data_IF_304628859629
#
_entry.id   IF_304628859629
#
_cell.length_a   1.000
_cell.length_b   1.000
_cell.length_c   1.000
_cell.angle_alpha   90.00
_cell.angle_beta   90.00
_cell.angle_gamma   90.00
#
_symmetry.space_group_name_H-M   'P 1'
#
loop_
_entity.id
_entity.type
_entity.pdbx_description
1 polymer ?
#
# COMPACT_ATOMS: atom_id res chain seq x y z
N UNK A 1 8.93 -7.04 -1.82
CA UNK A 1 7.87 -8.16 -2.62
C UNK A 1 7.81 -7.84 -3.75
N UNK A 2 8.24 -8.23 -4.93
CA UNK A 2 8.52 -7.57 -6.55
C UNK A 2 7.66 -7.07 -6.85
N UNK A 3 6.25 -7.79 -7.12
CA UNK A 3 5.30 -7.29 -7.29
C UNK A 3 4.72 -6.11 -6.76
N UNK A 4 4.46 -5.75 -5.72
CA UNK A 4 4.12 -4.42 -5.33
C UNK A 4 4.90 -3.71 -5.04
N UNK A 5 6.65 -3.73 -5.26
CA UNK A 5 7.61 -2.73 -5.73
C UNK A 5 7.35 -2.26 -7.41
N UNK A 6 7.27 -3.42 -7.78
CA UNK A 6 6.93 -2.57 -9.29
C UNK A 6 5.46 -1.77 -9.76
N UNK A 7 4.46 -2.15 -8.66
CA UNK A 7 3.21 -1.55 -8.65
C UNK A 7 3.02 -0.11 -7.97
N UNK A 8 4.45 -0.34 -7.21
CA UNK A 8 4.34 1.25 -6.36
C UNK A 8 5.51 2.15 -7.34
N UNK A 9 6.57 1.64 -7.96
CA UNK A 9 7.20 2.27 -8.60
C UNK A 9 6.54 2.79 -10.10
N UNK A 10 5.50 2.29 -10.48
CA UNK A 10 5.02 2.60 -11.16
C UNK A 10 3.52 3.97 -10.90
N UNK A 11 3.21 3.89 -9.74
CA UNK A 11 2.11 4.60 -9.58
C UNK A 11 2.42 5.82 -9.15
N UNK A 12 4.37 6.19 -8.61
CA UNK A 12 4.71 7.38 -8.16
C UNK A 12 6.08 6.93 -8.86
N UNK A 13 5.91 7.32 -10.39
CA UNK A 13 7.43 7.55 -11.37
C UNK A 13 8.67 8.69 -11.26
N UNK A 14 8.26 8.97 -10.41
CA UNK A 14 9.34 10.87 -10.08
C UNK A 14 10.02 10.03 -8.90
N UNK A 15 9.53 9.00 -8.17
CA UNK A 15 10.34 8.43 -6.58
C UNK A 15 10.50 7.37 -6.51
N UNK A 16 12.39 7.15 -6.43
CA UNK A 16 12.80 6.01 -6.02
C UNK A 16 11.97 5.08 -5.16
N UNK A 17 11.71 4.01 -5.85
CA UNK A 17 11.56 3.09 -4.85
C UNK A 17 12.26 1.55 -5.47
N UNK A 18 13.12 1.58 -3.73
CA UNK A 18 14.50 0.22 -3.99
C UNK A 18 13.26 -0.79 -3.13
N UNK A 19 13.27 -0.69 -2.55
CA UNK A 19 12.04 -2.18 -1.51
C UNK A 19 11.13 -1.68 -0.21
N UNK A 20 9.89 -2.66 -0.80
CA UNK A 20 8.72 -2.22 0.08
C UNK A 20 8.63 -3.37 0.98
N UNK A 21 8.54 -3.49 2.30
CA UNK A 21 8.00 -4.21 3.37
C UNK A 21 6.19 -3.78 3.49
N UNK A 22 5.56 -4.58 4.40
CA UNK A 22 4.35 -4.63 4.36
C UNK A 22 4.45 -4.94 6.09
N UNK A 23 4.80 -3.62 6.75
CA UNK A 23 4.77 -3.62 8.13
C UNK A 23 3.47 -4.04 9.04
N UNK A 24 3.54 -4.42 10.08
CA UNK A 24 2.64 -4.81 10.94
C UNK A 24 2.85 -4.53 12.87
N UNK A 25 2.09 -3.74 12.89
CA UNK A 25 1.98 -3.86 14.34
C UNK A 25 1.17 -4.48 15.14
N UNK A 26 2.02 -5.68 16.09
CA UNK A 26 1.22 -6.25 16.94
C UNK A 26 0.59 -5.39 18.30
N UNK A 27 0.97 -4.13 18.36
CA UNK A 27 0.49 -3.52 19.52
C UNK A 27 -0.54 -3.10 19.17
N UNK A 28 -0.56 -1.98 18.18
CA UNK A 28 -1.84 -1.69 17.75
C UNK A 28 -3.20 -2.48 16.65
N UNK A 29 -2.41 -4.01 16.25
CA UNK A 29 -3.14 -4.00 15.44
C UNK A 29 -3.40 -3.60 13.92
N UNK A 30 -2.60 -2.95 13.44
CA UNK A 30 -1.96 -2.05 12.36
C UNK A 30 -1.28 -2.20 11.36
N UNK A 31 -1.50 -2.15 10.04
CA UNK A 31 -0.62 -2.55 9.18
C UNK A 31 -0.36 -1.40 7.95
N UNK A 32 0.78 -1.10 7.27
CA UNK A 32 1.14 -0.06 6.60
C UNK A 32 2.43 -0.51 5.44
N UNK A 33 2.65 0.26 4.13
CA UNK A 33 3.62 0.00 3.37
C UNK A 33 4.94 0.78 4.11
N UNK A 34 5.45 0.16 4.10
CA UNK A 34 6.85 0.92 4.20
C UNK A 34 7.59 0.88 3.14
N UNK A 35 8.23 1.45 2.54
CA UNK A 35 9.16 2.56 1.30
C UNK A 35 9.86 3.04 1.34
N UNK A 36 11.45 2.33 0.96
CA UNK A 36 12.64 2.84 0.84
C UNK A 36 13.03 3.47 -0.64
N UNK A 37 14.39 4.62 -0.50
CA UNK A 37 14.70 5.34 0.59
C UNK A 37 14.23 6.25 1.56
N UNK A 38 13.25 6.78 0.71
CA UNK A 38 12.25 8.11 1.01
C UNK A 38 10.71 7.85 1.13
N UNK A 39 10.42 7.22 2.22
CA UNK A 39 9.12 6.89 2.63
C UNK A 39 8.01 8.34 2.65
N UNK A 40 8.47 9.18 3.63
CA UNK A 40 7.71 10.01 3.37
C UNK A 40 7.63 11.06 2.04
N UNK A 41 8.34 10.86 1.89
CA UNK A 41 8.54 11.57 -0.05
C UNK A 41 7.78 10.86 -1.05
N UNK A 42 7.39 9.50 -0.64
CA UNK A 42 6.81 8.36 -1.76
C UNK A 42 5.50 8.52 -1.10
N UNK A 43 4.59 9.14 0.14
CA UNK A 43 3.20 8.81 0.44
C UNK A 43 2.98 10.31 0.11
N UNK A 44 4.00 11.64 -0.20
CA UNK A 44 3.54 12.82 -0.03
C UNK A 44 3.25 13.01 -1.90
N UNK A 45 3.81 12.36 -2.10
CA UNK A 45 3.80 12.55 -4.10
C UNK A 45 2.95 11.74 -4.66
N UNK A 46 2.65 10.43 -3.64
CA UNK A 46 1.55 9.42 -3.82
C UNK A 46 0.12 10.28 -3.46
N UNK A 47 -0.27 10.80 -2.85
CA UNK A 47 -1.40 11.95 -1.91
C UNK A 47 -1.37 12.99 -2.99
N UNK A 48 -0.68 13.51 -3.57
CA UNK A 48 -0.61 14.31 -4.93
C UNK A 48 -1.33 13.80 -6.09
N UNK A 49 -0.74 12.79 -6.26
CA UNK A 49 -1.14 12.00 -7.79
C UNK A 49 -2.70 11.45 -7.62
N UNK A 50 -3.20 10.93 -6.38
CA UNK A 50 -4.37 10.39 -6.04
C UNK A 50 -4.91 10.99 -5.08
N UNK A 51 -5.68 12.64 -5.51
CA UNK A 51 -6.65 12.91 -4.17
C UNK A 51 -7.56 12.41 -3.66
N UNK A 52 -8.00 11.37 -4.20
CA UNK A 52 -8.98 10.65 -3.74
C UNK A 52 -8.66 9.35 -2.74
N UNK A 53 -7.28 8.94 -2.39
CA UNK A 53 -6.79 8.07 -1.55
C UNK A 53 -7.44 7.83 -0.07
N UNK A 54 -7.91 9.00 0.40
CA UNK A 54 -8.26 9.13 1.96
C UNK A 54 -9.48 8.65 1.95
N UNK A 55 -10.64 9.16 0.44
CA UNK A 55 -11.99 9.01 0.76
C UNK A 55 -12.36 7.44 0.50
N UNK A 56 -11.28 7.05 -0.60
CA UNK A 56 -11.53 5.46 -0.30
C UNK A 56 -10.28 4.66 0.92
N UNK A 57 -9.73 5.14 1.13
CA UNK A 57 -9.21 4.75 2.54
C UNK A 57 -10.45 4.71 3.46
N UNK A 58 -11.40 5.68 3.83
CA UNK A 58 -12.48 5.44 4.56
C UNK A 58 -12.89 4.24 4.48
N UNK A 59 -13.55 3.70 3.28
CA UNK A 59 -14.35 2.22 3.05
C UNK A 59 -13.21 1.37 3.64
N UNK A 60 -12.03 1.44 3.52
CA UNK A 60 -11.24 0.49 3.85
C UNK A 60 -10.79 -0.08 5.97
N UNK A 61 -11.12 1.46 6.32
CA UNK A 61 -11.27 1.48 7.50
C UNK A 61 -9.85 2.57 8.15
N UNK A 62 -8.87 3.59 6.81
CA UNK A 62 -7.52 4.18 6.99
C UNK A 62 -8.41 4.82 8.26
N UNK A 63 -7.26 5.04 9.19
CA UNK A 63 -6.82 5.71 10.24
C UNK A 63 -6.04 7.00 9.73
N UNK A 64 -7.00 8.44 9.86
CA UNK A 64 -6.63 9.66 9.26
C UNK A 64 -5.86 10.25 10.61
N UNK A 65 -4.89 9.21 11.17
CA UNK A 65 -3.91 9.96 12.06
C UNK A 65 -2.15 9.85 11.73
N UNK A 66 -2.52 9.97 10.49
CA UNK A 66 -0.67 9.96 9.36
C UNK A 66 -0.78 10.11 7.90
N UNK A 67 0.42 10.44 8.08
CA UNK A 67 0.90 10.84 6.25
C UNK A 67 0.62 9.80 5.81
N UNK A 68 0.88 8.17 6.29
CA UNK A 68 1.35 7.36 5.59
C UNK A 68 -0.25 6.34 6.22
N UNK A 69 -0.47 5.65 4.83
CA UNK A 69 -1.76 5.17 4.81
C UNK A 69 -1.86 3.59 5.88
N UNK A 70 -2.40 3.55 6.98
CA UNK A 70 -2.64 2.43 7.68
C UNK A 70 -4.09 2.25 7.98
N UNK A 71 -4.04 0.81 7.91
CA UNK A 71 -5.08 0.11 7.58
C UNK A 71 -5.34 -1.01 8.72
N UNK A 72 -6.22 -1.75 8.96
CA UNK A 72 -6.52 -2.94 9.91
C UNK A 72 -5.76 -4.31 9.72
N UNK A 73 -6.20 -4.36 8.03
CA UNK A 73 -5.46 -5.96 8.04
C UNK A 73 -4.85 -5.48 6.34
N UNK A 74 -3.43 -6.33 6.12
CA UNK A 74 -3.21 -6.45 5.20
C UNK A 74 -3.66 -7.09 3.50
N UNK A 75 -5.01 -7.55 3.79
CA UNK A 75 -6.38 -7.53 3.01
C UNK A 75 -7.14 -6.31 2.80
N UNK A 76 -7.32 -5.47 3.81
CA UNK A 76 -7.62 -3.92 3.53
C UNK A 76 -6.72 -3.06 2.94
N UNK A 77 -5.47 -3.28 3.39
CA UNK A 77 -4.60 -2.26 2.89
C UNK A 77 -4.53 -2.52 1.49
N UNK A 78 -4.09 -3.95 0.89
CA UNK A 78 -4.34 -3.97 -0.92
C UNK A 78 -5.51 -3.74 -1.32
N UNK A 79 -6.67 -4.27 -0.66
CA UNK A 79 -7.92 -3.59 -1.25
C UNK A 79 -8.00 -2.17 -1.95
N UNK A 80 -7.57 -1.05 -0.71
CA UNK A 80 -7.63 -0.05 -0.84
C UNK A 80 -6.44 0.64 -1.54
N UNK A 81 -5.51 -0.07 -1.94
CA UNK A 81 -4.23 0.36 -3.02
C UNK A 81 -4.96 0.07 -4.20
N UNK A 82 -5.24 -1.35 -4.26
CA UNK A 82 -6.31 -1.72 -5.25
C UNK A 82 -7.34 -0.75 -6.23
N UNK A 83 -8.24 -0.43 -5.35
CA UNK A 83 -8.99 0.88 -5.91
C UNK A 83 -8.47 2.06 -5.83
N UNK A 84 -7.76 2.69 -5.30
CA UNK A 84 -6.62 3.92 -5.41
C UNK A 84 -6.47 4.18 -6.43
N UNK A 85 -5.54 2.96 -7.07
CA UNK A 85 -4.83 2.82 -7.85
C UNK A 85 -5.47 2.55 -9.40
N UNK A 86 -6.96 2.36 -9.18
CA UNK A 86 -7.58 1.58 -9.98
C UNK A 86 -6.67 0.29 -10.93
N UNK A 87 -6.30 -0.87 -10.42
CA UNK A 87 -6.02 -1.92 -10.59
C UNK A 87 -6.91 -2.82 -11.54
N UNK A 88 -6.44 -3.51 -12.20
CA UNK A 88 -7.17 -4.18 -13.18
C UNK A 88 -7.42 -5.37 -12.16
N UNK A 89 -8.43 -6.04 -12.82
CA UNK A 89 -8.56 -7.39 -12.23
C UNK A 89 -7.52 -8.52 -12.20
N UNK A 90 -6.98 -8.53 -13.17
CA UNK A 90 -5.31 -9.53 -13.28
C UNK A 90 -4.16 -8.94 -12.07
N UNK A 91 -4.15 -7.55 -12.13
CA UNK A 91 -3.26 -7.18 -11.22
C UNK A 91 -3.60 -7.49 -9.85
N UNK A 92 -4.79 -7.19 -9.74
CA UNK A 92 -5.56 -7.19 -7.96
C UNK A 92 -5.38 -8.48 -7.69
N UNK A 93 -5.30 -9.96 -8.64
CA UNK A 93 -5.11 -11.10 -8.05
C UNK A 93 -3.78 -11.74 -8.19
N UNK A 94 -2.92 -10.66 -8.45
CA UNK A 94 -1.39 -11.01 -8.70
C UNK A 94 -0.56 -10.70 -7.23
N UNK A 95 -1.43 -9.30 -6.89
CA UNK A 95 -1.49 -8.96 -5.39
C UNK A 95 -1.80 -9.47 -4.40
N UNK A 96 -2.57 -10.10 -4.43
CA UNK A 96 -3.45 -10.96 -3.44
C UNK A 96 -2.69 -12.45 -3.39
N UNK A 97 -1.89 -12.93 -4.46
CA UNK A 97 -1.52 -14.27 -4.53
C UNK A 97 0.16 -13.82 -3.49
N UNK A 98 0.88 -12.74 -3.79
CA UNK A 98 2.09 -12.66 -3.30
C UNK A 98 1.62 -12.20 -1.94
N UNK A 99 0.20 -11.72 -1.60
CA UNK A 99 -0.28 -12.24 0.18
C UNK A 99 -0.09 -13.81 0.78
N UNK A 100 -0.29 -14.57 0.06
CA UNK A 100 -0.75 -15.82 0.66
C UNK A 100 0.73 -17.13 1.01
N UNK A 101 1.78 -16.44 -0.32
CA UNK A 101 2.41 -17.18 0.10
C UNK A 101 3.61 -16.97 1.44
N UNK A 102 2.83 -16.15 2.37
CA UNK A 102 3.44 -16.09 3.65
C UNK A 102 3.03 -16.89 4.62
N UNK A 103 1.97 -17.49 4.58
CA UNK A 103 1.26 -18.37 5.32
C UNK A 103 2.12 -20.00 5.44
N UNK A 104 3.10 -20.43 4.67
CA UNK A 104 3.25 -21.41 4.92
C UNK A 104 4.88 -21.47 5.29
N UNK A 105 5.20 -20.85 6.32
CA UNK A 105 6.57 -21.18 7.74
C UNK A 105 6.49 -22.05 9.08
#
# INVERSE_FOLDING_TARGET
MQVLTSILSRAVPDVQVESVEIVESTIRAWCWIQIRPDHEKYWERFMELYPHWKRVGFKYGHLDLRSTPTFPSRFLLMGWLSEVLGLTQGERKLLYLNLGHIFEK
#
